data_IF_689014573917
#
_entry.id   IF_689014573917
#
_cell.length_a   1.000
_cell.length_b   1.000
_cell.length_c   1.000
_cell.angle_alpha   90.00
_cell.angle_beta   90.00
_cell.angle_gamma   90.00
#
_symmetry.space_group_name_H-M   'P 1'
#
loop_
_entity.id
_entity.type
_entity.pdbx_description
1 polymer ?
#
# COMPACT_ATOMS: atom_id res chain seq x y z
N UNK A 1 9.63 0.00 -6.34
CA UNK A 1 10.50 0.63 -5.82
C UNK A 1 11.02 0.84 -4.75
N UNK A 2 11.70 1.21 -3.53
CA UNK A 2 11.93 1.06 -1.93
C UNK A 2 12.88 1.78 -1.98
N UNK A 3 13.25 3.18 -0.53
CA UNK A 3 13.94 4.25 -0.78
C UNK A 3 14.28 4.27 0.85
N UNK A 4 15.97 4.01 1.52
CA UNK A 4 16.10 4.42 2.32
C UNK A 4 16.42 5.71 3.01
N UNK A 5 15.24 6.67 3.45
CA UNK A 5 15.23 7.90 3.75
C UNK A 5 15.80 8.46 4.93
N UNK A 6 16.83 9.69 4.37
CA UNK A 6 17.42 10.30 5.39
C UNK A 6 16.77 11.60 5.22
N UNK A 7 16.46 12.61 6.64
CA UNK A 7 16.09 13.60 6.58
C UNK A 7 17.65 14.36 6.45
N UNK A 8 17.05 15.29 5.89
CA UNK A 8 18.32 16.45 5.26
C UNK A 8 18.14 17.58 6.68
N UNK A 9 17.39 17.64 6.89
CA UNK A 9 16.88 18.71 8.08
C UNK A 9 16.98 17.98 9.53
N UNK A 10 17.58 17.01 9.85
CA UNK A 10 18.54 16.67 11.23
C UNK A 10 19.64 16.55 11.41
N UNK A 11 20.26 18.00 11.98
CA UNK A 11 21.18 18.26 12.23
C UNK A 11 21.86 17.61 13.52
N UNK A 12 20.94 16.88 13.79
CA UNK A 12 21.99 16.05 15.24
C UNK A 12 23.04 15.09 15.13
N UNK A 13 23.08 14.78 13.50
CA UNK A 13 23.77 13.94 12.54
C UNK A 13 25.23 14.23 12.46
N UNK A 14 25.68 15.20 12.98
CA UNK A 14 26.78 15.80 12.39
C UNK A 14 28.37 16.17 13.28
N UNK A 15 27.57 16.36 14.72
CA UNK A 15 28.45 16.24 15.57
C UNK A 15 29.05 15.44 16.50
N UNK A 16 28.70 14.38 16.27
CA UNK A 16 29.63 12.66 16.41
C UNK A 16 29.88 11.76 15.66
N UNK A 17 31.40 12.26 14.59
CA UNK A 17 31.46 11.32 13.67
C UNK A 17 32.61 10.79 14.29
N UNK A 18 32.79 9.97 15.44
CA UNK A 18 33.83 9.33 15.86
C UNK A 18 34.42 8.23 14.64
N UNK A 19 35.74 8.45 14.40
CA UNK A 19 36.24 8.41 12.87
C UNK A 19 35.85 6.28 12.64
N UNK A 20 35.37 5.87 13.85
CA UNK A 20 34.90 4.24 13.51
C UNK A 20 33.32 4.32 12.42
N UNK A 21 33.21 4.71 11.99
CA UNK A 21 31.95 4.46 11.52
C UNK A 21 31.96 5.06 10.04
N UNK A 22 33.33 4.45 9.40
CA UNK A 22 33.65 4.10 7.88
C UNK A 22 32.82 3.43 7.47
N UNK A 23 31.69 2.48 7.81
CA UNK A 23 30.53 1.56 7.32
C UNK A 23 29.20 2.55 6.26
N UNK A 24 28.97 3.84 6.98
CA UNK A 24 28.52 3.98 6.42
C UNK A 24 28.16 5.52 5.10
N UNK A 25 29.56 5.10 4.53
CA UNK A 25 29.49 6.13 3.12
C UNK A 25 29.32 5.33 2.08
N UNK A 26 29.03 4.33 2.47
CA UNK A 26 28.65 2.85 1.02
C UNK A 26 27.15 2.85 0.91
N UNK A 27 26.37 4.19 2.19
CA UNK A 27 24.89 3.50 1.82
C UNK A 27 24.19 4.73 1.07
N UNK A 28 23.32 4.26 -0.09
CA UNK A 28 22.36 4.90 -0.79
C UNK A 28 21.30 5.41 -0.50
N UNK A 29 21.46 6.19 0.56
CA UNK A 29 20.14 7.16 0.88
C UNK A 29 19.35 7.93 0.42
N UNK A 30 18.34 8.37 0.04
CA UNK A 30 17.27 9.07 -0.63
C UNK A 30 17.33 8.53 -2.46
N UNK A 31 17.56 7.18 -2.27
CA UNK A 31 17.76 6.59 -3.59
C UNK A 31 16.26 5.97 -3.66
N UNK A 32 15.77 6.01 -4.90
CA UNK A 32 15.30 4.49 -5.16
C UNK A 32 15.95 3.75 -5.34
N UNK A 33 15.57 2.40 -5.19
CA UNK A 33 16.18 0.93 -5.36
C UNK A 33 14.96 0.51 -5.92
N UNK A 34 15.10 -0.96 -6.99
CA UNK A 34 14.29 -1.52 -6.87
C UNK A 34 13.84 -2.61 -5.28
N UNK A 35 12.45 -2.63 -5.42
CA UNK A 35 11.77 -4.30 -4.20
C UNK A 35 12.37 -5.76 -4.46
N UNK A 36 13.01 -6.01 -3.72
CA UNK A 36 13.35 -6.97 -3.73
C UNK A 36 12.89 -8.29 -2.91
N UNK A 37 13.01 -9.37 -2.62
CA UNK A 37 12.31 -10.39 -1.71
C UNK A 37 14.00 -11.13 -1.50
N UNK A 38 14.02 -12.03 -0.61
CA UNK A 38 15.06 -12.22 0.30
C UNK A 38 15.92 -13.62 -0.63
N UNK A 39 15.59 -13.30 -2.22
CA UNK A 39 16.65 -14.38 -2.74
C UNK A 39 17.02 -13.22 -3.93
N UNK A 40 16.60 -11.91 -4.02
CA UNK A 40 17.30 -10.56 -4.81
C UNK A 40 16.50 -10.48 -5.80
N UNK A 41 15.45 -11.02 -5.75
CA UNK A 41 13.88 -11.09 -7.06
C UNK A 41 13.39 -10.05 -6.90
N UNK A 42 13.59 -9.38 -8.33
CA UNK A 42 12.61 -8.08 -8.30
C UNK A 42 11.07 -8.06 -8.03
N UNK A 43 10.46 -7.68 -6.94
CA UNK A 43 9.11 -7.62 -6.91
C UNK A 43 8.13 -6.30 -7.74
N UNK A 44 6.94 -6.52 -8.33
CA UNK A 44 6.64 -6.20 -9.09
C UNK A 44 5.30 -6.56 -8.82
N UNK A 45 4.66 -5.19 -8.46
CA UNK A 45 2.66 -5.14 -8.55
C UNK A 45 2.49 -4.45 -9.33
N UNK A 46 1.27 -4.96 -9.78
CA UNK A 46 0.41 -4.85 -10.89
C UNK A 46 1.06 -5.85 -12.09
N UNK A 47 0.61 -5.98 -13.02
CA UNK A 47 0.22 -6.81 -14.48
C UNK A 47 0.48 -5.93 -15.36
N UNK A 48 1.02 -6.55 -16.45
CA UNK A 48 1.37 -5.48 -17.72
C UNK A 48 0.36 -5.09 -18.53
N UNK A 49 -0.90 -5.53 -18.32
CA UNK A 49 -2.35 -4.87 -18.91
C UNK A 49 -2.87 -3.83 -17.67
N UNK A 50 -2.38 -4.20 -16.29
CA UNK A 50 -2.94 -3.22 -15.72
C UNK A 50 -2.58 -1.61 -15.69
N UNK A 51 -4.05 -0.68 -15.31
CA UNK A 51 -3.61 0.35 -15.73
C UNK A 51 -3.37 1.31 -14.27
N UNK A 52 -2.45 1.39 -14.06
CA UNK A 52 -2.26 2.07 -11.96
C UNK A 52 -2.45 3.24 -11.92
N UNK A 53 -2.95 3.98 -12.81
CA UNK A 53 -3.09 5.60 -13.34
C UNK A 53 -4.08 6.28 -12.25
N UNK A 54 -3.72 7.21 -11.45
CA UNK A 54 -4.53 7.42 -10.43
C UNK A 54 -4.70 6.14 -9.12
N UNK A 55 -3.80 5.07 -9.00
CA UNK A 55 -4.05 4.50 -8.01
C UNK A 55 -4.66 5.19 -6.99
N UNK A 56 -4.82 4.64 -5.66
CA UNK A 56 -4.94 4.81 -4.52
C UNK A 56 -4.52 3.39 -3.71
N UNK A 57 -3.52 3.92 -2.51
CA UNK A 57 -3.66 2.60 -1.61
C UNK A 57 -3.64 2.75 -0.18
N UNK A 58 -3.68 1.68 0.94
CA UNK A 58 -3.94 2.06 2.26
C UNK A 58 -3.12 0.32 2.91
N UNK A 59 -2.55 1.18 4.10
CA UNK A 59 -1.77 -0.43 4.60
C UNK A 59 -2.23 -0.44 5.76
N UNK A 60 -3.17 -1.40 6.39
CA UNK A 60 -3.83 -2.24 6.91
C UNK A 60 -3.98 -3.71 7.70
N UNK A 61 -4.83 -4.30 7.55
CA UNK A 61 -4.98 -5.67 8.22
C UNK A 61 -4.51 -5.48 9.94
N UNK A 62 -4.90 -6.90 10.56
CA UNK A 62 -4.24 -6.56 11.50
C UNK A 62 -3.17 -6.59 12.70
N UNK A 63 -1.84 -6.52 11.41
CA UNK A 63 -0.80 -6.47 11.85
C UNK A 63 -0.09 -5.76 11.02
N UNK A 64 -0.78 -4.79 10.33
CA UNK A 64 -0.40 -3.82 8.60
C UNK A 64 0.39 -4.07 7.76
N UNK A 65 0.27 -5.97 7.81
CA UNK A 65 0.75 -6.16 6.58
C UNK A 65 -0.13 -6.81 5.26
N UNK A 66 -1.01 -5.92 5.24
CA UNK A 66 -1.85 -5.86 4.17
C UNK A 66 -2.31 -4.63 3.43
N UNK A 67 -1.99 -4.99 1.99
CA UNK A 67 -1.75 -3.79 0.89
C UNK A 67 -3.00 -3.56 0.64
N UNK A 68 -4.14 -2.53 0.78
CA UNK A 68 -5.25 -2.95 -0.22
C UNK A 68 -5.03 -1.59 -1.29
N UNK A 69 -5.23 -2.13 -2.76
CA UNK A 69 -5.11 -1.23 -3.58
C UNK A 69 -6.28 -1.14 -4.67
N UNK A 70 -6.65 0.17 -5.23
CA UNK A 70 -7.95 0.19 -5.88
C UNK A 70 -7.43 1.33 -7.05
N UNK A 71 -7.63 0.56 -8.17
CA UNK A 71 -7.18 1.29 -9.56
C UNK A 71 -8.21 0.71 -10.69
N UNK A 72 -8.03 1.56 -12.11
CA UNK A 72 -8.52 1.86 -12.80
C UNK A 72 -8.75 0.19 -13.65
N UNK A 73 -9.82 -0.51 -14.05
CA UNK A 73 -11.09 0.59 -14.58
C UNK A 73 -12.25 0.95 -13.01
N UNK A 74 -12.34 -0.47 -11.96
CA UNK A 74 -13.42 -0.35 -11.16
C UNK A 74 -12.40 -1.61 -10.36
N UNK A 75 -11.06 -1.76 -9.65
CA UNK A 75 -10.58 -2.95 -9.21
C UNK A 75 -10.15 -2.62 -7.74
N UNK A 76 -10.16 -3.30 -7.20
CA UNK A 76 -9.39 -3.93 -5.50
C UNK A 76 -8.71 -4.91 -5.67
N UNK A 77 -7.41 -4.64 -5.13
CA UNK A 77 -6.56 -5.94 -4.37
C UNK A 77 -6.36 -6.15 -3.59
N UNK A 78 -5.89 -6.87 -2.86
CA UNK A 78 -5.67 -6.90 -1.38
C UNK A 78 -4.06 -8.01 -1.97
N UNK A 79 -3.23 -7.14 -1.56
CA UNK A 79 -2.05 -7.31 -1.63
C UNK A 79 -0.88 -8.10 -0.11
N UNK A 80 -0.62 -9.17 0.44
CA UNK A 80 0.80 -9.06 1.65
C UNK A 80 1.95 -8.88 1.26
N UNK A 81 2.47 -7.77 2.16
CA UNK A 81 3.48 -6.89 2.69
C UNK A 81 4.68 -8.28 2.65
N UNK A 82 4.39 -9.41 4.12
CA UNK A 82 5.15 -10.21 4.20
C UNK A 82 5.85 -11.33 3.13
N UNK A 83 4.65 -11.69 2.32
CA UNK A 83 5.00 -12.82 1.04
C UNK A 83 5.01 -12.42 0.12
N UNK A 84 4.83 -10.76 0.11
CA UNK A 84 4.64 -10.10 -1.29
C UNK A 84 4.27 -11.00 -2.51
N UNK A 85 2.82 -11.47 -2.02
CA UNK A 85 1.89 -11.81 -3.07
C UNK A 85 0.33 -11.43 -3.14
N UNK A 86 -0.31 -11.61 -4.16
CA UNK A 86 -1.61 -11.16 -3.65
C UNK A 86 -2.91 -12.38 -2.96
N UNK A 87 -3.63 -11.36 -2.43
CA UNK A 87 -4.14 -12.47 -1.49
C UNK A 87 -5.88 -12.60 -2.46
N UNK A 88 -6.20 -11.27 -2.64
CA UNK A 88 -7.32 -11.11 -3.44
C UNK A 88 -7.14 -10.38 -4.20
N UNK A 89 -8.39 -10.48 -5.24
CA UNK A 89 -9.12 -9.18 -6.40
C UNK A 89 -10.53 -9.20 -6.52
N UNK A 90 -11.32 -8.11 -6.70
CA UNK A 90 -12.10 -8.08 -7.28
C UNK A 90 -12.87 -6.64 -7.54
N UNK A 91 -13.75 -6.98 -8.34
CA UNK A 91 -14.43 -5.86 -9.03
C UNK A 91 -15.09 -5.15 -7.73
N UNK A 92 -15.09 -3.69 -7.91
CA UNK A 92 -16.04 -2.56 -6.96
C UNK A 92 -17.41 -1.77 -7.72
N UNK A 93 -18.40 -2.77 -7.09
CA UNK A 93 -19.62 -2.68 -7.38
C UNK A 93 -20.23 -0.97 -7.57
N UNK A 94 -19.21 -0.25 -8.54
CA UNK A 94 -19.55 0.91 -9.17
C UNK A 94 -19.97 1.13 -10.48
N UNK A 95 -20.86 1.80 -10.61
CA UNK A 95 -20.94 2.08 -12.32
C UNK A 95 -20.04 2.75 -13.23
N UNK A 96 -19.23 4.11 -12.39
CA UNK A 96 -18.38 4.76 -13.05
C UNK A 96 -16.88 4.18 -13.00
N UNK A 97 -16.16 4.21 -13.71
CA UNK A 97 -14.36 3.85 -13.53
C UNK A 97 -14.04 5.28 -12.86
N UNK A 98 -13.06 4.41 -11.93
CA UNK A 98 -12.18 4.87 -11.03
C UNK A 98 -11.20 5.25 -11.46
N UNK A 99 -10.80 6.43 -10.96
CA UNK A 99 -9.11 6.73 -10.86
C UNK A 99 -9.22 8.45 -10.17
N UNK A 100 -8.07 8.60 -9.26
CA UNK A 100 -7.88 9.71 -8.21
C UNK A 100 -8.39 9.65 -7.61
N UNK A 101 -9.17 8.65 -7.33
CA UNK A 101 -10.53 9.21 -5.67
C UNK A 101 -9.96 8.75 -3.98
N UNK A 102 -10.85 9.23 -3.75
CA UNK A 102 -10.30 9.06 -2.11
C UNK A 102 -10.67 7.68 -1.68
N UNK A 103 -9.42 7.35 -1.40
CA UNK A 103 -9.69 6.07 -0.40
C UNK A 103 -8.81 6.06 0.73
N UNK A 104 -9.83 5.79 2.39
CA UNK A 104 -9.41 5.95 3.35
C UNK A 104 -9.79 4.76 4.18
N UNK A 105 -9.07 4.54 5.13
CA UNK A 105 -9.25 3.60 6.50
C UNK A 105 -10.34 4.16 7.23
N UNK A 106 -11.38 3.47 7.80
CA UNK A 106 -12.42 3.91 8.65
C UNK A 106 -11.91 3.80 10.40
N UNK A 107 -10.67 3.05 10.59
CA UNK A 107 -10.42 3.14 11.76
C UNK A 107 -9.47 2.22 12.39
N UNK A 108 -9.60 1.75 13.19
CA UNK A 108 -8.71 0.60 14.23
C UNK A 108 -9.56 -0.30 13.54
N UNK A 109 -9.04 -1.78 13.48
CA UNK A 109 -9.42 -3.06 12.88
C UNK A 109 -10.01 -3.83 14.10
N UNK A 110 -11.45 -4.13 13.96
CA UNK A 110 -12.07 -5.00 14.44
C UNK A 110 -11.43 -6.39 14.85
N UNK A 111 -10.44 -7.12 15.43
CA UNK A 111 -9.82 -8.03 15.40
C UNK A 111 -9.01 -8.70 14.07
N UNK A 112 -9.81 -8.61 12.49
CA UNK A 112 -9.41 -8.66 11.96
C UNK A 112 -9.62 -8.61 10.54
N UNK A 113 -11.08 -7.48 10.96
CA UNK A 113 -12.13 -7.05 9.83
C UNK A 113 -11.27 -5.64 9.53
N UNK A 114 -10.50 -5.35 8.45
CA UNK A 114 -9.90 -4.11 8.06
C UNK A 114 -11.56 -3.00 7.12
N UNK A 115 -12.18 -2.44 7.88
CA UNK A 115 -12.94 -1.26 7.55
C UNK A 115 -12.37 -0.19 6.56
N UNK A 116 -12.55 0.25 5.31
CA UNK A 116 -12.21 1.05 4.37
C UNK A 116 -13.64 2.18 3.84
N UNK A 117 -13.64 3.34 3.48
CA UNK A 117 -13.93 3.86 2.59
C UNK A 117 -13.37 4.57 0.77
N UNK A 118 -14.13 4.37 -0.12
CA UNK A 118 -13.90 4.60 -1.32
C UNK A 118 -15.01 6.29 -1.65
N UNK A 119 -14.36 7.23 -2.17
CA UNK A 119 -15.61 7.96 -2.21
C UNK A 119 -14.90 8.62 -3.62
N UNK A 120 -15.96 8.71 -4.82
CA UNK A 120 -15.28 9.00 -6.48
C UNK A 120 -16.29 10.20 -6.64
N UNK A 121 -16.43 11.18 -7.10
CA UNK A 121 -17.82 12.02 -8.13
C UNK A 121 -19.09 12.21 -6.93
N UNK A 122 -19.86 10.94 -7.05
CA UNK A 122 -21.56 10.86 -6.28
C UNK A 122 -21.37 9.35 -5.68
N UNK A 123 -20.34 8.95 -6.08
CA UNK A 123 -20.15 7.57 -5.54
C UNK A 123 -20.04 7.48 -3.96
N UNK A 124 -20.36 6.63 -2.86
CA UNK A 124 -19.53 6.60 -1.70
C UNK A 124 -19.43 5.02 -1.46
N UNK A 125 -18.71 4.57 -0.85
CA UNK A 125 -18.38 2.88 -0.53
C UNK A 125 -17.76 2.49 0.11
N UNK A 126 -18.37 1.51 1.48
CA UNK A 126 -17.82 0.94 2.60
C UNK A 126 -17.18 -0.38 2.06
N UNK A 127 -15.96 -0.64 2.36
CA UNK A 127 -15.88 -1.94 1.98
C UNK A 127 -14.98 -2.73 3.55
N UNK A 128 -15.51 -3.78 3.70
CA UNK A 128 -14.78 -4.57 4.81
C UNK A 128 -14.12 -5.76 4.07
N UNK A 129 -12.56 -5.98 4.68
CA UNK A 129 -11.80 -7.23 4.44
C UNK A 129 -11.91 -8.03 5.60
N UNK A 130 -12.29 -9.54 5.19
CA UNK A 130 -12.22 -10.26 6.42
C UNK A 130 -10.87 -11.26 6.12
N UNK A 131 -9.59 -11.13 6.93
CA UNK A 131 -8.34 -11.90 6.67
C UNK A 131 -8.99 -13.29 7.08
N UNK A 132 -9.84 -14.00 7.62
CA UNK A 132 -10.14 -15.12 8.21
C UNK A 132 -10.59 -15.97 6.64
N UNK A 133 -11.03 -15.53 6.45
CA UNK A 133 -11.28 -15.94 4.80
C UNK A 133 -11.70 -15.40 3.43
N UNK A 134 -10.49 -14.06 3.54
CA UNK A 134 -9.84 -13.15 2.28
C UNK A 134 -11.59 -12.67 1.81
N UNK A 135 -12.43 -12.72 2.52
CA UNK A 135 -13.31 -11.97 1.55
C UNK A 135 -13.66 -10.66 1.61
N UNK A 136 -14.00 -10.09 0.64
CA UNK A 136 -14.33 -8.44 0.93
C UNK A 136 -16.15 -7.68 0.35
N UNK A 137 -16.47 -7.40 1.66
CA UNK A 137 -18.03 -7.23 1.33
C UNK A 137 -17.95 -5.70 1.16
N UNK A 138 -19.11 -5.28 0.47
CA UNK A 138 -19.17 -3.84 -0.48
C UNK A 138 -20.68 -3.16 -0.04
N UNK A 139 -21.05 -2.22 0.64
CA UNK A 139 -21.79 -1.24 1.22
C UNK A 139 -21.90 -0.24 0.18
N UNK A 140 -22.82 0.39 -0.70
CA UNK A 140 -23.16 1.51 -1.16
C UNK A 140 -23.69 2.98 0.27
N UNK A 141 -22.99 4.06 0.42
CA UNK A 141 -23.09 4.38 1.82
C UNK A 141 -23.42 6.19 0.79
N UNK A 142 -23.73 6.19 -0.19
CA UNK A 142 -24.43 7.77 -1.02
C UNK A 142 -24.85 7.12 -2.31
#
# INVERSE_FOLDING_TARGET
MVMTYMSVWNDDNIINRDENKMENANKHYNKWIPLTDNKDRVITIGRYEDNYEGVRTIIGGSSNHLMFITYFPKNISVFNLNTFQYVKYAGLPIDNLIRCHCFVPKGKTRSKIAEMMLFHQKTGLAIAYNEEDNSLQFHAIR
#
